data_IF_355907481832
#
_entry.id   IF_355907481832
#
_cell.length_a   1.000
_cell.length_b   1.000
_cell.length_c   1.000
_cell.angle_alpha   90.00
_cell.angle_beta   90.00
_cell.angle_gamma   90.00
#
_symmetry.space_group_name_H-M   'P 1'
#
loop_
_entity.id
_entity.type
_entity.pdbx_description
1 polymer ?
#
# COMPACT_ATOMS: atom_id res chain seq x y z
N UNK A 1 -11.78 -11.67 1.15
CA UNK A 1 -10.92 -12.88 1.69
C UNK A 1 -9.82 -11.64 1.88
N UNK A 2 -9.30 -11.39 3.31
CA UNK A 2 -7.42 -10.67 3.70
C UNK A 2 -7.13 -11.64 3.05
N UNK A 3 -6.00 -10.74 2.06
CA UNK A 3 -4.80 -11.38 1.52
C UNK A 3 -3.23 -10.97 2.21
N UNK A 4 -3.73 -9.54 2.52
CA UNK A 4 -1.98 -9.20 2.79
C UNK A 4 -2.61 -8.07 3.93
N UNK A 5 -1.60 -7.73 4.94
CA UNK A 5 -2.03 -6.79 5.99
C UNK A 5 -0.41 -6.18 6.31
N UNK A 6 -0.42 -4.88 5.72
CA UNK A 6 0.71 -3.78 5.95
C UNK A 6 0.53 -2.94 6.83
N UNK A 7 1.94 -3.56 7.70
CA UNK A 7 1.83 -2.59 9.14
C UNK A 7 2.67 -1.14 8.62
N UNK A 8 1.71 0.05 8.94
CA UNK A 8 3.11 1.40 8.23
C UNK A 8 3.10 2.22 8.97
N UNK A 9 4.69 2.65 9.59
CA UNK A 9 5.07 3.35 10.40
C UNK A 9 5.76 4.60 9.38
N UNK A 10 4.97 6.00 9.25
CA UNK A 10 5.62 7.20 8.88
C UNK A 10 6.91 7.63 9.05
N UNK A 11 7.75 7.97 8.51
CA UNK A 11 9.56 8.00 8.56
C UNK A 11 9.53 9.48 8.36
N UNK A 12 8.89 9.89 8.03
CA UNK A 12 9.27 11.90 7.48
C UNK A 12 7.60 12.35 6.48
N UNK A 13 7.92 13.65 6.61
CA UNK A 13 6.47 14.18 6.31
C UNK A 13 7.27 15.60 5.42
N UNK A 14 7.04 15.69 3.93
CA UNK A 14 7.02 16.46 3.10
C UNK A 14 5.79 17.03 2.12
N UNK A 15 6.10 18.53 2.54
CA UNK A 15 5.21 19.16 1.96
C UNK A 15 5.48 20.40 1.54
N UNK A 16 4.58 20.88 0.10
CA UNK A 16 4.35 22.20 -0.37
C UNK A 16 3.10 22.56 -0.95
N UNK A 17 2.67 23.70 -0.58
CA UNK A 17 1.76 24.58 -0.67
C UNK A 17 2.04 25.53 -1.65
N UNK A 18 0.95 25.40 -2.70
CA UNK A 18 1.03 26.41 -4.07
C UNK A 18 -0.27 26.76 -4.14
N UNK A 19 -0.66 28.04 -3.86
CA UNK A 19 -2.29 28.55 -3.61
C UNK A 19 -3.13 27.31 -2.71
N UNK A 20 -4.10 26.89 -4.16
CA UNK A 20 -4.82 25.94 -3.16
C UNK A 20 -4.64 24.54 -3.35
N UNK A 21 -3.28 24.41 -4.25
CA UNK A 21 -2.80 23.21 -4.26
C UNK A 21 -1.89 22.73 -2.89
N UNK A 22 -1.71 21.27 -2.60
CA UNK A 22 -1.05 20.60 -1.85
C UNK A 22 -0.79 19.54 -2.28
N UNK A 23 1.12 19.01 -1.99
CA UNK A 23 1.39 18.19 -2.16
C UNK A 23 2.30 17.43 -0.79
N UNK A 24 2.07 16.02 -0.54
CA UNK A 24 3.04 15.50 0.74
C UNK A 24 2.89 14.70 0.28
N UNK A 25 4.39 14.12 0.30
CA UNK A 25 5.37 13.00 0.56
C UNK A 25 5.41 12.20 2.11
N UNK A 26 4.92 11.47 2.13
CA UNK A 26 4.80 10.35 3.45
C UNK A 26 5.63 9.27 3.42
N UNK A 27 7.08 9.37 3.67
CA UNK A 27 7.81 7.74 3.29
C UNK A 27 7.46 7.08 4.94
N UNK A 28 7.68 5.93 4.52
CA UNK A 28 6.95 4.69 5.27
C UNK A 28 7.85 3.70 5.53
N UNK A 29 7.89 3.33 6.60
CA UNK A 29 8.62 2.05 6.69
C UNK A 29 7.68 0.79 7.25
N UNK A 30 8.14 -0.43 7.73
CA UNK A 30 6.63 -1.45 8.32
C UNK A 30 7.42 -2.69 7.65
N UNK A 31 5.68 -3.60 8.08
CA UNK A 31 6.41 -4.81 7.52
C UNK A 31 5.01 -5.32 7.03
N UNK A 32 4.62 -6.94 6.91
CA UNK A 32 3.05 -7.74 6.34
C UNK A 32 3.32 -8.60 6.76
N UNK A 33 2.37 -9.19 6.52
CA UNK A 33 1.77 -10.82 7.15
C UNK A 33 0.34 -11.29 6.03
N UNK A 34 0.49 -11.96 6.20
CA UNK A 34 -0.78 -12.86 5.61
C UNK A 34 -0.67 -14.24 5.40
N UNK A 35 -1.81 -15.17 4.79
CA UNK A 35 -1.61 -16.19 4.50
C UNK A 35 -0.84 -16.98 3.42
N UNK A 36 -0.49 -15.59 2.74
CA UNK A 36 0.21 -16.42 1.25
C UNK A 36 1.72 -15.28 1.37
N UNK A 37 1.80 -14.54 2.31
CA UNK A 37 3.22 -13.75 2.17
C UNK A 37 3.45 -12.67 3.47
N UNK A 38 4.83 -13.08 3.78
CA UNK A 38 5.10 -12.25 4.63
C UNK A 38 6.41 -11.37 4.47
N UNK A 39 6.47 -10.34 5.03
CA UNK A 39 8.05 -9.42 4.61
C UNK A 39 7.95 -8.11 5.30
N UNK A 40 9.03 -7.33 4.99
CA UNK A 40 9.42 -6.10 5.13
C UNK A 40 9.63 -5.16 3.93
N UNK A 41 9.05 -3.74 4.49
CA UNK A 41 8.94 -2.73 3.67
C UNK A 41 10.54 -2.56 3.07
N UNK A 42 10.69 -2.46 2.20
CA UNK A 42 12.15 -1.78 1.71
C UNK A 42 12.52 -0.18 1.81
N UNK A 43 13.69 0.32 1.99
CA UNK A 43 13.72 1.41 1.74
C UNK A 43 13.11 2.01 -0.22
N UNK A 44 13.01 3.24 0.61
CA UNK A 44 11.92 4.04 -0.66
C UNK A 44 10.03 4.10 -0.47
N UNK A 45 9.43 3.35 0.29
CA UNK A 45 7.94 3.32 0.28
C UNK A 45 7.64 5.19 0.85
N UNK A 46 6.58 5.08 0.04
CA UNK A 46 6.44 6.03 0.01
C UNK A 46 4.64 6.80 -0.30
N UNK A 47 4.10 7.35 0.65
CA UNK A 47 2.89 7.87 -0.05
C UNK A 47 2.39 9.50 -0.38
N UNK A 48 1.95 9.21 -1.81
CA UNK A 48 2.29 10.77 -2.57
C UNK A 48 1.00 10.90 -2.52
N UNK A 49 0.32 12.48 -1.69
CA UNK A 49 -1.14 12.31 -1.47
C UNK A 49 -0.91 14.38 -2.40
N UNK A 50 -2.40 14.36 -3.53
CA UNK A 50 -2.52 15.43 -3.68
C UNK A 50 -3.50 16.55 -3.59
N UNK A 51 -3.86 17.41 -3.14
CA UNK A 51 -5.07 18.25 -3.47
C UNK A 51 -4.75 19.27 -4.54
N UNK A 52 -6.02 19.33 -5.33
CA UNK A 52 -6.06 20.39 -6.34
C UNK A 52 -6.84 21.18 -6.08
N UNK A 53 -7.07 22.38 -6.67
CA UNK A 53 -8.02 24.06 -6.19
C UNK A 53 -9.24 23.71 -6.00
N UNK A 54 -9.85 22.77 -6.45
CA UNK A 54 -11.33 22.07 -6.07
C UNK A 54 -11.01 21.51 -4.79
N UNK A 55 -10.71 20.82 -4.34
CA UNK A 55 -9.86 20.48 -2.50
C UNK A 55 -10.83 18.72 -3.06
N UNK A 56 -10.59 18.53 -4.37
CA UNK A 56 -10.25 16.88 -4.64
C UNK A 56 -8.74 16.43 -4.49
N UNK A 57 -8.73 15.30 -3.77
CA UNK A 57 -7.52 14.64 -3.31
C UNK A 57 -7.36 13.21 -4.23
N UNK A 58 -6.55 13.17 -4.18
CA UNK A 58 -6.07 11.74 -4.36
C UNK A 58 -4.44 11.05 -3.56
N UNK A 59 -4.27 10.47 -3.63
CA UNK A 59 -3.32 9.50 -2.92
C UNK A 59 -2.89 8.20 -3.61
N UNK A 60 -1.63 8.05 -3.67
CA UNK A 60 -0.63 7.30 -4.13
C UNK A 60 0.26 6.62 -3.33
N UNK A 61 0.41 5.50 -2.99
CA UNK A 61 1.17 4.57 -2.33
C UNK A 61 1.94 3.88 -3.20
N UNK A 62 3.46 3.63 -3.18
CA UNK A 62 4.37 2.34 -3.84
C UNK A 62 5.61 2.21 -2.43
N UNK A 63 5.58 0.80 -2.94
CA UNK A 63 6.62 0.32 -1.76
C UNK A 63 7.02 -1.53 -2.61
N UNK A 64 8.21 -1.25 -1.88
CA UNK A 64 8.46 -2.72 -2.65
C UNK A 64 8.78 -3.52 -1.24
N UNK A 65 8.65 -5.11 -1.28
CA UNK A 65 8.34 -6.02 -0.13
C UNK A 65 9.24 -6.68 -0.33
N UNK A 66 10.47 -7.29 0.68
CA UNK A 66 11.44 -8.40 0.38
C UNK A 66 11.05 -9.41 1.68
N UNK A 67 10.44 -10.55 1.15
CA UNK A 67 9.43 -11.30 1.87
C UNK A 67 9.92 -12.99 1.75
N UNK A 68 8.72 -13.89 1.94
CA UNK A 68 8.87 -15.44 1.91
C UNK A 68 7.33 -15.55 1.52
N UNK A 69 7.07 -16.22 0.63
CA UNK A 69 5.61 -17.02 0.22
C UNK A 69 5.18 -17.83 1.04
N UNK A 70 3.85 -18.20 0.82
CA UNK A 70 3.34 -19.38 1.33
C UNK A 70 4.28 -20.81 1.03
N UNK A 71 4.93 -21.00 0.28
CA UNK A 71 6.11 -22.02 0.15
C UNK A 71 7.31 -21.89 0.37
N UNK A 72 7.53 -20.94 1.17
CA UNK A 72 8.31 -20.88 2.33
C UNK A 72 9.93 -20.20 0.81
N UNK A 73 10.05 -19.86 -0.25
CA UNK A 73 10.53 -19.05 -0.82
C UNK A 73 11.15 -18.01 -0.79
N UNK A 74 12.18 -17.24 -0.84
CA UNK A 74 12.21 -15.96 -0.98
C UNK A 74 11.58 -15.11 -2.16
N UNK A 75 11.48 -14.21 -1.88
CA UNK A 75 10.82 -13.03 -3.24
C UNK A 75 10.75 -11.80 -2.84
N UNK A 76 9.89 -11.04 -3.62
CA UNK A 76 9.44 -9.63 -3.50
C UNK A 76 8.11 -9.29 -4.37
N UNK A 77 7.54 -8.20 -3.70
CA UNK A 77 6.48 -8.03 -3.97
C UNK A 77 6.25 -6.45 -3.84
N UNK A 78 6.08 -5.57 -5.07
CA UNK A 78 6.07 -4.11 -5.52
C UNK A 78 4.33 -3.94 -5.48
N UNK A 79 4.28 -3.09 -4.62
CA UNK A 79 2.67 -2.25 -4.64
C UNK A 79 2.25 -1.18 -4.80
N UNK A 80 1.33 -1.03 -5.53
CA UNK A 80 0.86 0.33 -6.02
C UNK A 80 -0.52 0.60 -5.15
N UNK A 81 -0.78 1.38 -4.42
CA UNK A 81 -2.37 1.34 -3.65
C UNK A 81 -2.93 3.17 -4.02
N UNK A 82 -3.26 3.28 -5.10
CA UNK A 82 -3.97 4.10 -5.58
C UNK A 82 -5.54 4.91 -5.01
N UNK A 83 -5.86 5.58 -4.88
CA UNK A 83 -7.18 6.28 -4.25
C UNK A 83 -7.46 7.54 -4.48
N UNK A 84 -8.74 7.90 -4.65
CA UNK A 84 -9.09 9.31 -4.31
C UNK A 84 -9.68 9.93 -3.20
N UNK A 85 -9.52 10.67 -2.29
CA UNK A 85 -9.58 11.10 -0.76
C UNK A 85 -10.69 10.51 -0.25
N UNK A 86 -11.08 9.61 0.67
CA UNK A 86 -11.98 9.52 1.48
C UNK A 86 -12.65 8.05 0.52
N UNK A 87 -11.81 6.94 -0.08
CA UNK A 87 -12.28 6.40 -0.83
C UNK A 87 -11.48 5.21 -0.21
N UNK A 88 -11.82 4.09 -0.65
CA UNK A 88 -11.42 2.61 -0.62
C UNK A 88 -9.95 2.71 -1.74
N UNK A 89 -9.10 2.34 -1.48
CA UNK A 89 -7.44 1.95 -2.16
C UNK A 89 -7.94 0.73 -3.39
N UNK A 90 -7.50 0.93 -4.63
CA UNK A 90 -6.88 -0.36 -5.40
C UNK A 90 -5.87 -0.26 -5.68
N UNK A 91 -5.87 -1.53 -4.90
CA UNK A 91 -4.21 -1.83 -4.99
C UNK A 91 -3.84 -2.51 -6.85
N UNK A 92 -2.06 -2.55 -6.99
CA UNK A 92 -1.96 -3.10 -7.85
C UNK A 92 -0.69 -4.11 -7.19
N UNK A 93 -1.05 -5.00 -7.33
CA UNK A 93 0.50 -6.06 -7.27
C UNK A 93 1.04 -6.52 -8.08
N UNK A 94 2.65 -6.73 -8.09
CA UNK A 94 3.71 -7.39 -9.36
C UNK A 94 4.89 -7.99 -8.19
N UNK A 95 5.07 -8.80 -8.77
CA UNK A 95 6.25 -9.87 -7.76
C UNK A 95 6.28 -11.06 -8.68
N UNK A 96 7.93 -11.39 -8.29
CA UNK A 96 8.24 -12.70 -8.75
C UNK A 96 8.54 -13.61 -8.68
N UNK A 97 7.30 -13.93 -7.11
CA UNK A 97 7.00 -15.44 -6.65
C UNK A 97 5.83 -15.96 -7.77
N UNK A 98 6.19 -17.58 -8.12
CA UNK A 98 5.13 -18.06 -8.81
C UNK A 98 3.97 -18.51 -7.87
N UNK A 99 4.15 -18.75 -6.90
CA UNK A 99 2.81 -19.00 -5.98
C UNK A 99 1.54 -17.91 -5.75
N UNK A 100 2.54 -16.66 -6.05
CA UNK A 100 1.37 -15.61 -5.69
C UNK A 100 1.05 -14.45 -6.95
N UNK A 101 1.61 -15.24 -8.57
CA UNK A 101 1.18 -14.56 -9.59
C UNK A 101 -0.09 -14.65 -9.62
N UNK A 102 -1.25 -14.83 -9.06
CA UNK A 102 -2.66 -14.63 -9.30
C UNK A 102 -3.50 -13.64 -8.66
N UNK A 103 -2.31 -12.94 -7.26
CA UNK A 103 -2.44 -11.83 -6.87
C UNK A 103 -2.58 -10.69 -7.85
N UNK A 104 -1.44 -10.94 -9.30
CA UNK A 104 -1.08 -9.57 -10.54
C UNK A 104 -2.63 -9.54 -10.96
N UNK A 105 -3.66 -10.29 -10.94
CA UNK A 105 -4.60 -10.03 -11.59
C UNK A 105 -5.97 -10.65 -11.10
N UNK A 106 -5.60 -10.74 -9.83
CA UNK A 106 -6.93 -10.83 -9.12
C UNK A 106 -7.95 -9.06 -8.71
N UNK A 107 -9.05 -9.45 -8.49
CA UNK A 107 -9.44 -8.06 -8.10
C UNK A 107 -9.46 -7.76 -6.51
N UNK A 108 -8.43 -6.64 -6.12
CA UNK A 108 -8.01 -6.16 -4.80
C UNK A 108 -8.98 -5.05 -4.91
N UNK A 109 -8.98 -4.56 -3.19
CA UNK A 109 -9.17 -3.94 -2.45
C UNK A 109 -8.65 -3.40 -1.20
N UNK A 110 -8.01 -1.92 -1.28
CA UNK A 110 -7.55 -1.64 0.07
C UNK A 110 -8.41 -1.42 0.94
N UNK A 111 -8.10 -0.87 2.18
CA UNK A 111 -8.82 -0.49 3.47
C UNK A 111 -7.58 0.11 4.71
N UNK A 112 -7.98 1.19 5.29
CA UNK A 112 -7.30 1.05 6.05
C UNK A 112 -7.80 1.05 7.78
N UNK A 113 -6.98 0.52 8.67
CA UNK A 113 -7.53 0.30 10.21
C UNK A 113 -6.22 1.09 10.86
N UNK A 114 -7.26 1.71 12.17
CA UNK A 114 -6.16 2.02 12.88
C UNK A 114 -6.05 1.68 13.89
N UNK A 115 -5.97 0.59 14.09
CA UNK A 115 -5.69 -0.08 15.63
C UNK A 115 -4.59 0.35 16.92
N UNK A 116 -5.23 1.22 17.68
CA UNK A 116 -4.33 1.69 18.95
C UNK A 116 -3.74 2.73 18.29
N UNK A 117 -4.38 3.76 17.51
CA UNK A 117 -3.68 4.39 16.81
C UNK A 117 -2.96 4.38 15.33
N UNK A 118 -2.26 3.72 14.89
CA UNK A 118 -1.56 2.98 14.26
C UNK A 118 -2.10 2.24 12.89
N UNK A 119 -1.54 2.88 11.70
CA UNK A 119 -2.21 2.94 10.23
C UNK A 119 -1.75 0.78 10.31
N UNK A 120 -2.63 0.61 9.54
CA UNK A 120 -3.12 -0.77 8.88
C UNK A 120 -3.27 -0.64 7.63
N UNK A 121 -2.70 -0.96 6.44
CA UNK A 121 -3.80 -1.40 5.11
C UNK A 121 -4.07 -2.65 5.42
N UNK A 122 -5.54 -2.98 5.10
CA UNK A 122 -5.89 -4.38 4.56
C UNK A 122 -5.82 -4.47 3.30
N UNK A 123 -5.78 -5.27 2.46
CA UNK A 123 -5.44 -5.73 1.14
C UNK A 123 -6.64 -7.23 0.94
N UNK A 124 -7.89 -6.95 0.28
CA UNK A 124 -8.77 -8.19 0.35
C UNK A 124 -9.10 -8.28 -1.08
N UNK A 125 -9.24 -9.53 -1.49
CA UNK A 125 -10.35 -9.95 -2.74
C UNK A 125 -11.74 -9.38 -3.02
N UNK A 126 -11.86 -8.88 -4.12
CA UNK A 126 -13.67 -8.86 -3.59
C UNK A 126 -14.38 -9.21 -5.30
N UNK A 127 -15.14 -10.01 -4.83
CA UNK A 127 -16.22 -10.73 -5.85
C UNK A 127 -16.54 -9.68 -6.95
N UNK A 128 -16.41 -10.12 -8.31
CA UNK A 128 -16.84 -8.76 -8.95
C UNK A 128 -16.70 -9.25 -10.53
#
# INVERSE_FOLDING_TARGET
MEVLRVYVNLTGWLEVTSGNRVVKMLPFEGTCDGPYFKGTILQGGVDTQKTDPEGNGTLSARYMIDGVDCEGNNCRMFIENNAKTNSTTTPTIITDSPALKWLEIANLQGRLEFPDGKLNIVIETIEG
#
